data_IF_020482824774
#
_entry.id   IF_020482824774
#
_cell.length_a   1.000
_cell.length_b   1.000
_cell.length_c   1.000
_cell.angle_alpha   90.00
_cell.angle_beta   90.00
_cell.angle_gamma   90.00
#
_symmetry.space_group_name_H-M   'P 1'
#
loop_
_entity.id
_entity.type
_entity.pdbx_description
1 polymer ?
#
# COMPACT_ATOMS: atom_id res chain seq x y z
N UNK A 1 -13.10 -9.48 -6.88
CA UNK A 1 -13.04 -8.37 -5.46
C UNK A 1 -11.53 -8.55 -5.23
N UNK A 2 -10.74 -7.46 -4.52
CA UNK A 2 -9.13 -7.30 -4.52
C UNK A 2 -9.73 -6.62 -3.20
N UNK A 3 -8.27 -7.02 -2.19
CA UNK A 3 -7.48 -6.49 -0.95
C UNK A 3 -6.47 -5.86 -0.99
N UNK A 4 -5.72 -5.11 -0.88
CA UNK A 4 -4.75 -4.12 -0.68
C UNK A 4 -4.25 -4.51 0.91
N UNK A 5 -3.14 -4.96 1.15
CA UNK A 5 -2.34 -4.90 2.39
C UNK A 5 -0.74 -4.55 2.18
N UNK A 6 -0.37 -4.13 3.40
CA UNK A 6 0.80 -3.19 3.55
C UNK A 6 0.68 -3.61 4.96
N UNK A 7 2.45 -4.58 5.48
CA UNK A 7 3.26 -4.91 5.97
C UNK A 7 4.19 -3.79 6.70
N UNK A 8 4.04 -3.76 8.00
CA UNK A 8 5.32 -2.91 8.44
C UNK A 8 6.47 -4.03 8.96
N UNK A 9 7.69 -3.81 7.87
CA UNK A 9 8.82 -5.11 7.76
C UNK A 9 8.72 -5.67 9.81
N UNK A 10 9.41 -4.46 10.27
CA UNK A 10 9.99 -4.27 12.01
C UNK A 10 8.47 -4.88 13.04
N UNK A 11 7.50 -4.41 13.02
CA UNK A 11 7.04 -4.39 13.85
C UNK A 11 5.66 -5.44 13.75
N UNK A 12 5.80 -6.13 12.53
CA UNK A 12 4.78 -6.38 11.64
C UNK A 12 3.48 -6.27 11.81
N UNK A 13 3.07 -4.82 11.96
CA UNK A 13 1.54 -4.14 12.02
C UNK A 13 0.93 -4.38 10.19
N UNK A 14 0.01 -4.46 10.19
CA UNK A 14 -0.84 -4.81 9.03
C UNK A 14 -1.86 -3.95 8.75
N UNK A 15 -1.85 -3.03 7.80
CA UNK A 15 -3.02 -2.33 7.23
C UNK A 15 -3.86 -3.21 5.51
N UNK A 16 -4.81 -2.95 5.60
CA UNK A 16 -5.92 -4.21 4.80
C UNK A 16 -6.57 -2.98 4.40
N UNK A 17 -7.09 -2.50 2.90
CA UNK A 17 -7.78 -1.86 2.58
C UNK A 17 -8.51 -2.77 1.19
N UNK A 18 -10.01 -2.91 1.32
CA UNK A 18 -10.77 -3.63 0.18
C UNK A 18 -10.77 -2.74 -1.09
N UNK A 19 -10.23 -3.40 -2.33
CA UNK A 19 -10.81 -2.23 -3.78
C UNK A 19 -11.77 -3.18 -4.49
N UNK A 20 -12.53 -2.70 -5.33
CA UNK A 20 -13.04 -2.71 -6.19
C UNK A 20 -12.60 -2.90 -7.55
N UNK A 21 -11.69 -2.49 -7.78
CA UNK A 21 -10.67 -2.57 -8.77
C UNK A 21 -9.34 -1.80 -8.31
N UNK A 22 -7.85 -2.99 -8.67
CA UNK A 22 -6.55 -2.53 -8.64
C UNK A 22 -6.72 -1.42 -9.81
N UNK A 23 -5.72 -0.10 -9.61
CA UNK A 23 -5.50 0.92 -10.14
C UNK A 23 -4.70 1.66 -9.77
N UNK A 24 -3.06 2.10 -10.44
CA UNK A 24 -2.33 2.68 -9.75
C UNK A 24 -3.12 4.12 -9.01
N UNK A 25 -3.76 4.66 -9.44
CA UNK A 25 -4.07 5.54 -8.40
C UNK A 25 -4.61 5.12 -7.39
N UNK A 26 -5.49 4.29 -7.33
CA UNK A 26 -5.70 3.76 -5.87
C UNK A 26 -5.02 3.47 -4.81
N UNK A 27 -4.00 2.70 -5.36
CA UNK A 27 -2.70 2.15 -4.99
C UNK A 27 -1.60 3.47 -4.38
N UNK A 28 -1.58 4.53 -5.03
CA UNK A 28 -1.18 6.06 -4.79
C UNK A 28 -2.12 6.70 -3.48
N UNK A 29 -3.48 6.52 -3.67
CA UNK A 29 -4.38 7.10 -2.32
C UNK A 29 -4.53 6.01 -1.40
N UNK A 30 -4.14 4.78 -1.81
CA UNK A 30 -4.15 3.90 -0.55
C UNK A 30 -2.44 4.06 0.41
N UNK A 31 -1.39 4.42 -0.44
CA UNK A 31 0.07 4.73 0.02
C UNK A 31 0.15 5.67 1.12
N UNK A 32 -0.77 6.88 0.09
CA UNK A 32 -0.42 8.30 1.22
C UNK A 32 -1.29 8.18 2.45
N UNK A 33 -2.76 7.51 1.96
CA UNK A 33 -4.00 8.02 3.14
C UNK A 33 -3.49 7.03 4.55
N UNK A 34 -3.07 5.55 4.29
CA UNK A 34 -3.28 4.86 5.33
C UNK A 34 -1.91 4.75 5.76
N UNK A 35 -0.95 4.85 4.87
CA UNK A 35 0.73 4.75 5.22
C UNK A 35 1.78 6.00 6.17
N UNK A 36 1.10 6.96 4.77
CA UNK A 36 1.84 8.19 4.71
C UNK A 36 1.34 9.01 5.68
N UNK A 37 0.30 9.21 5.92
CA UNK A 37 -0.48 10.67 6.62
C UNK A 37 -0.47 9.87 8.07
N UNK A 38 -0.49 8.61 8.30
CA UNK A 38 -0.76 8.31 9.66
C UNK A 38 0.74 7.32 10.06
N UNK A 39 1.26 7.13 9.68
CA UNK A 39 3.27 6.43 10.22
C UNK A 39 4.01 7.32 9.98
N UNK A 40 3.93 7.96 8.84
CA UNK A 40 5.32 9.00 8.62
C UNK A 40 5.32 8.11 7.03
N UNK A 41 6.63 8.73 6.77
CA UNK A 41 6.88 8.28 5.19
C UNK A 41 8.11 6.69 5.61
N UNK A 42 7.62 5.80 5.34
CA UNK A 42 8.49 4.79 5.10
C UNK A 42 9.82 4.44 4.84
N UNK A 43 11.29 4.25 5.17
CA UNK A 43 12.39 4.38 4.70
C UNK A 43 12.47 3.55 3.58
N UNK A 44 11.51 2.15 3.31
CA UNK A 44 11.66 1.48 1.72
C UNK A 44 10.47 0.99 1.50
N UNK A 45 9.64 1.25 0.60
CA UNK A 45 8.39 0.26 0.57
C UNK A 45 8.65 -0.79 -1.04
N UNK A 46 8.67 -2.02 -0.37
CA UNK A 46 8.63 -3.41 -0.89
C UNK A 46 7.28 -3.97 -1.72
N UNK A 47 7.15 -4.31 -2.87
CA UNK A 47 6.27 -3.96 -3.25
C UNK A 47 6.35 -5.60 -4.39
N UNK A 48 5.66 -6.49 -4.83
CA UNK A 48 5.70 -7.33 -6.26
C UNK A 48 6.23 -6.14 -7.68
N UNK A 49 6.71 -6.94 -8.33
CA UNK A 49 6.81 -6.01 -9.54
C UNK A 49 5.83 -6.20 -10.29
N UNK A 50 4.37 -6.05 -10.07
CA UNK A 50 2.91 -5.77 -10.30
C UNK A 50 3.31 -4.57 -11.74
N UNK A 51 2.34 -4.54 -12.05
CA UNK A 51 2.04 -3.22 -13.14
C UNK A 51 1.43 -2.14 -12.09
N UNK A 52 0.78 -2.61 -11.51
CA UNK A 52 -0.18 -1.67 -10.41
C UNK A 52 0.67 -0.64 -9.52
N UNK A 53 2.41 -1.23 -9.41
CA UNK A 53 3.13 -0.47 -8.48
C UNK A 53 4.33 -0.03 -9.64
N UNK A 54 3.99 -0.42 -10.36
CA UNK A 54 5.05 0.04 -11.84
C UNK A 54 5.00 1.48 -12.34
N UNK A 55 5.34 2.53 -12.02
CA UNK A 55 5.59 3.73 -12.38
C UNK A 55 5.42 3.65 -13.77
#
# INVERSE_FOLDING_TARGET
KFLLVAIDYFTKWIEACPLAKITIENMRKFTWKNIICRFGIPDALVTDNGRQFIA
#
